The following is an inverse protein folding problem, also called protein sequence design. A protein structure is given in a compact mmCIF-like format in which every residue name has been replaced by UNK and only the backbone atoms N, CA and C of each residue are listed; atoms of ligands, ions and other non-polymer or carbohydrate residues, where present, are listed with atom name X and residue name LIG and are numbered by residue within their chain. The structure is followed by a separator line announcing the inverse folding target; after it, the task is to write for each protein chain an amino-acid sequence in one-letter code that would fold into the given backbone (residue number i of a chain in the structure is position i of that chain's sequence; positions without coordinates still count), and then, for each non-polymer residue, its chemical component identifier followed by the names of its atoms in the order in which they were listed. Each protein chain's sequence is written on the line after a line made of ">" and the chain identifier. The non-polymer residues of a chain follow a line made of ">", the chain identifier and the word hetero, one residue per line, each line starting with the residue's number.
data_IF_339186725604
#
_entry.id   IF_339186725604
#
_cell.length_a   1.000
_cell.length_b   1.000
_cell.length_c   1.000
_cell.angle_alpha   90.00
_cell.angle_beta   90.00
_cell.angle_gamma   90.00
#
_symmetry.space_group_name_H-M   'P 1'
#
loop_
_entity.id
_entity.type
_entity.pdbx_description
1 polymer ?
#
# COMPACT_ATOMS: atom_id res chain seq x y z
N UNK A 1 -7.34 6.37 6.15
CA UNK A 1 -8.51 5.36 5.91
C UNK A 1 -7.44 4.24 4.44
N UNK A 2 -7.77 3.06 5.08
CA UNK A 2 -6.84 2.25 3.71
C UNK A 2 -7.89 0.91 2.79
N UNK A 3 -8.95 1.63 2.87
CA UNK A 3 -10.06 0.69 1.93
C UNK A 3 -9.61 -0.64 1.64
N UNK A 4 -8.57 -0.60 0.69
CA UNK A 4 -7.99 -1.98 -0.10
C UNK A 4 -7.36 -2.80 0.85
N UNK A 5 -6.83 -2.58 1.90
CA UNK A 5 -5.81 -3.10 3.11
C UNK A 5 -7.31 -3.57 3.77
N UNK A 6 -8.17 -2.99 4.17
CA UNK A 6 -9.14 -3.35 4.90
C UNK A 6 -10.06 -4.63 4.46
N UNK A 7 -10.02 -4.57 2.96
CA UNK A 7 -10.76 -5.68 2.82
C UNK A 7 -10.33 -6.78 2.54
N UNK A 8 -9.07 -6.80 2.31
CA UNK A 8 -7.44 -8.23 2.12
C UNK A 8 -7.63 -8.46 3.66
N UNK A 9 -7.46 -7.48 4.82
CA UNK A 9 -7.90 -8.16 6.22
C UNK A 9 -9.14 -9.43 6.34
N UNK A 10 -10.37 -8.08 6.09
CA UNK A 10 -12.20 -9.16 6.15
C UNK A 10 -11.61 -10.40 5.68
N UNK A 11 -11.34 -10.34 4.07
CA UNK A 11 -11.35 -11.49 3.38
C UNK A 11 -10.35 -12.82 4.20
N UNK A 12 -8.59 -12.13 4.58
CA UNK A 12 -8.17 -12.95 5.40
C UNK A 12 -8.73 -13.55 6.48
N UNK A 13 -10.03 -13.10 7.51
CA UNK A 13 -10.15 -13.40 8.70
C UNK A 13 -11.63 -14.44 8.08
N UNK A 14 -12.10 -13.84 7.03
CA UNK A 14 -13.05 -14.89 6.83
C UNK A 14 -12.34 -16.33 6.06
N UNK A 15 -11.26 -16.36 5.39
CA UNK A 15 -10.62 -17.24 4.91
C UNK A 15 -10.45 -18.10 6.05
N UNK A 16 -9.63 -17.99 7.06
CA UNK A 16 -8.83 -18.43 8.18
C UNK A 16 -9.52 -17.40 9.76
N UNK A 17 -10.27 -18.36 10.21
CA UNK A 17 -10.88 -18.19 11.22
C UNK A 17 -10.42 -18.44 12.65
N UNK A 18 -9.34 -19.10 12.42
CA UNK A 18 -8.52 -19.19 13.89
C UNK A 18 -7.20 -19.41 13.48
N UNK A 19 -6.95 -17.54 12.61
CA UNK A 19 -5.80 -17.05 12.43
C UNK A 19 -5.75 -16.02 12.89
N UNK A 20 -4.52 -15.69 13.53
CA UNK A 20 -4.55 -13.78 14.02
C UNK A 20 -4.43 -13.34 12.74
N UNK A 21 -4.76 -11.99 12.28
CA UNK A 21 -4.73 -11.46 11.23
C UNK A 21 -4.81 -10.06 11.96
N UNK A 22 -3.29 -8.83 11.91
CA UNK A 22 -3.40 -7.28 12.37
C UNK A 22 -2.68 -6.94 11.45
N UNK A 23 -2.72 -5.67 11.68
CA UNK A 23 -2.05 -4.36 10.93
C UNK A 23 -0.36 -4.26 11.99
N UNK A 24 0.14 -4.13 11.46
CA UNK A 24 1.98 -3.92 12.16
C UNK A 24 2.48 -2.37 11.41
N UNK A 25 3.48 -2.16 12.88
CA UNK A 25 3.92 -0.48 12.21
C UNK A 25 4.74 -1.41 11.30
N UNK A 26 5.54 -0.31 10.56
CA UNK A 26 6.32 0.02 9.71
C UNK A 26 7.83 0.31 10.84
N UNK A 27 8.63 -0.55 11.07
CA UNK A 27 9.59 -0.76 11.82
C UNK A 27 10.71 0.33 11.42
N UNK A 28 10.96 0.40 10.03
CA UNK A 28 12.07 1.44 9.24
C UNK A 28 11.08 1.71 7.72
N UNK A 29 10.53 3.37 8.15
CA UNK A 29 9.41 3.45 6.89
C UNK A 29 10.55 4.29 5.75
N UNK A 30 9.88 4.27 4.38
CA UNK A 30 10.35 4.92 3.16
C UNK A 30 11.09 5.88 3.48
N UNK A 31 12.07 6.21 2.92
CA UNK A 31 13.00 7.60 3.07
C UNK A 31 12.23 8.67 2.14
N UNK A 32 10.86 9.05 2.32
CA UNK A 32 10.10 10.14 1.25
C UNK A 32 10.10 11.25 1.98
N UNK A 33 10.05 12.58 1.89
CA UNK A 33 9.75 13.79 2.37
C UNK A 33 8.89 14.51 3.18
N UNK A 34 7.96 13.36 3.37
CA UNK A 34 6.67 13.56 4.32
C UNK A 34 6.32 12.06 4.78
N UNK A 35 6.43 11.78 5.82
CA UNK A 35 5.59 10.42 6.15
C UNK A 35 5.42 11.06 7.74
N UNK A 36 4.17 9.92 8.02
CA UNK A 36 3.10 10.00 9.35
C UNK A 36 2.49 8.46 9.76
N UNK A 37 3.11 8.04 10.63
CA UNK A 37 2.33 6.38 11.43
C UNK A 37 0.95 7.20 12.15
N UNK A 38 0.39 6.16 11.81
CA UNK A 38 -1.33 6.15 12.32
C UNK A 38 -1.87 6.01 13.12
N UNK A 39 -2.76 6.11 13.92
CA UNK A 39 -2.96 4.90 15.58
C UNK A 39 -3.56 3.57 14.37
N UNK A 40 -3.93 3.61 13.37
CA UNK A 40 -4.31 2.35 12.87
C UNK A 40 -3.72 1.28 12.17
N UNK A 41 -2.35 1.68 12.57
CA UNK A 41 -1.18 0.93 12.04
C UNK A 41 -0.87 1.13 10.74
N UNK A 42 -1.46 2.61 9.72
CA UNK A 42 -1.53 2.70 8.23
C UNK A 42 -0.16 3.92 8.30
N UNK A 43 0.57 3.65 7.51
CA UNK A 43 1.83 4.51 7.93
C UNK A 43 1.70 5.72 6.15
N UNK A 44 1.34 6.93 6.63
CA UNK A 44 0.99 7.97 5.44
C UNK A 44 2.29 8.63 4.78
N UNK A 45 2.60 8.52 3.82
CA UNK A 45 4.09 8.89 2.90
C UNK A 45 3.33 9.70 2.04
N UNK A 46 4.26 10.13 1.52
CA UNK A 46 4.06 11.81 0.39
C UNK A 46 5.45 12.42 0.24
N UNK A 47 5.53 12.65 -1.12
CA UNK A 47 6.65 13.46 -1.90
C UNK A 47 6.13 14.84 -2.44
N UNK A 48 5.03 15.17 -2.30
CA UNK A 48 4.50 16.53 -2.07
C UNK A 48 4.12 17.15 -0.24
N UNK A 49 5.22 18.25 0.24
CA UNK A 49 5.45 18.60 1.24
C UNK A 49 4.47 19.56 1.02
N UNK A 50 3.37 20.16 0.49
CA UNK A 50 2.87 21.33 0.27
C UNK A 50 1.23 20.47 -0.27
N UNK A 51 0.23 21.45 -0.46
CA UNK A 51 -0.95 21.09 -0.32
C UNK A 51 -1.56 21.40 -1.57
N UNK A 52 -1.61 20.57 -2.55
CA UNK A 52 -2.06 20.67 -3.97
C UNK A 52 -3.55 21.42 -4.40
N UNK A 53 -3.91 21.56 -5.45
CA UNK A 53 -5.29 21.86 -5.82
C UNK A 53 -6.11 20.70 -5.59
N UNK A 54 -7.29 20.70 -4.96
CA UNK A 54 -8.04 19.39 -5.10
C UNK A 54 -8.62 18.32 -6.32
N UNK A 55 -8.10 19.36 -7.23
CA UNK A 55 -8.63 18.17 -8.49
C UNK A 55 -7.16 18.57 -9.81
N UNK A 56 -6.42 17.88 -8.94
CA UNK A 56 -4.56 17.46 -9.23
C UNK A 56 -4.97 16.03 -9.89
N UNK A 57 -4.91 16.12 -11.13
CA UNK A 57 -4.64 14.82 -11.96
C UNK A 57 -3.29 14.60 -11.51
N UNK A 58 -2.22 15.19 -11.25
CA UNK A 58 -1.21 14.09 -11.20
C UNK A 58 -0.46 14.48 -12.61
N UNK A 59 -0.69 15.53 -13.17
CA UNK A 59 0.31 15.77 -14.85
C UNK A 59 1.87 15.69 -14.59
N UNK A 60 2.33 15.46 -15.66
CA UNK A 60 3.49 15.31 -16.00
C UNK A 60 4.95 16.10 -15.63
N UNK A 61 3.90 17.52 -15.71
CA UNK A 61 4.32 19.24 -14.66
C UNK A 61 3.73 19.43 -14.06
N UNK A 62 3.80 19.21 -12.97
CA UNK A 62 3.56 19.86 -11.28
C UNK A 62 2.93 21.67 -11.11
N UNK A 63 1.83 21.40 -11.05
CA UNK A 63 1.01 22.58 -11.05
C UNK A 63 1.84 23.26 -9.70
N UNK A 64 2.15 23.07 -8.69
CA UNK A 64 3.19 23.49 -7.55
C UNK A 64 4.23 24.25 -7.92
N UNK A 65 5.25 22.92 -8.76
CA UNK A 65 6.76 23.60 -8.79
C UNK A 65 7.01 23.93 -9.90
N UNK A 66 5.74 24.26 -10.96
CA UNK A 66 5.67 24.15 -12.06
C UNK A 66 6.85 23.47 -13.18
N UNK A 67 7.95 22.60 -12.66
CA UNK A 67 8.59 21.74 -13.13
C UNK A 67 8.09 20.23 -13.66
N UNK A 68 8.77 19.00 -14.91
CA UNK A 68 8.65 18.20 -14.60
C UNK A 68 8.89 17.32 -13.39
N UNK A 69 7.85 16.18 -12.94
CA UNK A 69 7.59 15.04 -12.02
C UNK A 69 9.07 14.31 -12.52
N UNK A 70 9.98 14.15 -11.88
CA UNK A 70 10.59 12.88 -11.53
C UNK A 70 10.66 11.97 -10.81
N UNK A 71 9.44 11.95 -10.04
CA UNK A 71 9.10 10.62 -9.00
C UNK A 71 7.81 9.84 -9.29
N UNK A 72 7.95 8.82 -8.23
CA UNK A 72 6.40 8.66 -8.36
C UNK A 72 6.53 7.45 -7.05
N UNK A 73 5.57 7.52 -6.60
CA UNK A 73 5.77 6.89 -5.13
C UNK A 73 5.57 5.23 -5.27
N UNK A 74 4.73 5.23 -6.31
CA UNK A 74 4.74 3.20 -6.62
C UNK A 74 6.24 2.54 -6.91
N UNK A 75 6.91 3.07 -8.07
CA UNK A 75 8.48 2.15 -7.95
C UNK A 75 8.77 2.42 -6.96
N UNK A 76 8.94 3.97 -6.22
CA UNK A 76 9.85 3.91 -5.47
C UNK A 76 9.86 3.55 -3.78
N UNK A 77 8.57 2.96 -3.52
CA UNK A 77 8.16 1.75 -2.53
C UNK A 77 7.87 0.35 -2.84
N UNK A 78 8.09 0.20 -3.89
CA UNK A 78 8.46 -1.04 -4.50
C UNK A 78 10.05 -1.40 -4.06
N UNK A 79 10.87 -0.71 -4.93
CA UNK A 79 12.41 -0.54 -4.62
C UNK A 79 12.57 -0.61 -2.91
N UNK A 80 12.15 0.38 -2.13
CA UNK A 80 12.40 0.54 -0.82
C UNK A 80 12.05 -0.98 -0.58
N UNK A 81 11.22 -1.83 -0.90
CA UNK A 81 10.17 -2.88 -0.05
C UNK A 81 11.24 -4.15 -0.51
N UNK A 82 11.85 -3.84 -1.83
CA UNK A 82 13.09 -4.57 -2.47
C UNK A 82 14.06 -5.09 -1.67
N UNK A 83 14.76 -3.89 -1.08
CA UNK A 83 16.13 -3.37 -0.55
C UNK A 83 15.90 -3.98 0.76
N UNK A 84 14.75 -3.93 1.39
CA UNK A 84 14.28 -4.37 2.59
C UNK A 84 14.36 -6.37 2.99
N UNK A 85 14.11 -7.16 1.80
CA UNK A 85 13.62 -8.35 1.66
C UNK A 85 12.36 -8.57 1.71
N UNK A 86 11.39 -7.80 1.73
CA UNK A 86 9.82 -7.98 2.01
C UNK A 86 9.53 -9.30 1.67
N UNK A 87 8.85 -10.10 2.65
CA UNK A 87 8.58 -11.41 2.47
C UNK A 87 7.99 -11.46 0.88
N UNK A 88 7.78 -12.43 0.15
CA UNK A 88 7.32 -13.02 -0.68
C UNK A 88 5.43 -13.34 0.08
N UNK A 89 4.55 -13.47 -0.68
CA UNK A 89 4.57 -12.57 -2.34
C UNK A 89 4.33 -11.03 -2.39
N UNK A 90 4.67 -10.28 -1.35
CA UNK A 90 4.59 -9.35 -1.46
C UNK A 90 5.43 -8.29 -2.28
N UNK A 91 5.70 -6.76 -2.31
CA UNK A 91 4.50 -6.09 -1.66
C UNK A 91 3.49 -6.10 -2.84
N UNK A 92 2.21 -5.88 -2.63
CA UNK A 92 0.99 -5.25 -2.76
C UNK A 92 0.81 -3.82 -3.20
N UNK A 93 1.40 -3.24 -4.26
CA UNK A 93 0.72 -2.09 -4.02
C UNK A 93 -0.17 -1.32 -5.44
N UNK A 94 -1.59 -0.97 -4.49
CA UNK A 94 -2.54 -0.37 -5.28
C UNK A 94 -2.39 1.11 -6.14
N UNK A 95 -2.19 0.84 -7.44
CA UNK A 95 -1.45 2.47 -7.90
C UNK A 95 -2.65 3.15 -8.27
N UNK A 96 -3.26 3.99 -7.76
CA UNK A 96 -3.87 5.39 -8.58
C UNK A 96 -3.91 5.79 -10.08
N UNK A 97 -4.54 5.47 -10.75
CA UNK A 97 -4.07 6.00 -12.48
C UNK A 97 -5.41 6.94 -12.79
N UNK A 98 -5.21 7.55 -13.59
CA UNK A 98 -6.13 8.94 -13.56
C UNK A 98 -6.79 8.14 -15.58
N UNK A 99 -8.03 7.11 -15.76
CA UNK A 99 -8.13 6.59 -16.59
C UNK A 99 -9.63 7.44 -17.24
N UNK A 100 -9.85 8.05 -16.78
CA UNK A 100 -11.05 9.28 -17.25
C UNK A 100 -10.53 10.73 -16.52
N UNK A 101 -10.76 11.68 -17.30
CA UNK A 101 -10.88 13.23 -17.13
C UNK A 101 -11.09 13.23 -15.71
N UNK A 102 -9.88 13.48 -14.38
CA UNK A 102 -9.90 13.79 -13.69
C UNK A 102 -10.08 12.29 -12.18
N UNK A 103 -10.58 11.32 -13.03
CA UNK A 103 -11.35 10.11 -12.37
C UNK A 103 -9.90 9.04 -12.09
N UNK A 104 -9.63 9.39 -10.54
CA UNK A 104 -8.42 8.49 -10.11
C UNK A 104 -9.13 7.16 -9.61
N UNK A 105 -8.42 5.80 -10.43
CA UNK A 105 -8.90 4.40 -10.55
C UNK A 105 -7.94 3.52 -9.78
N UNK A 106 -8.65 2.52 -8.80
CA UNK A 106 -7.46 1.09 -8.50
C UNK A 106 -7.91 0.24 -9.54
N UNK A 107 -7.13 -0.54 -10.28
CA UNK A 107 -7.45 -1.70 -11.12
C UNK A 107 -7.66 -2.82 -9.96
N UNK A 108 -9.27 -3.27 -9.69
CA UNK A 108 -9.41 -4.45 -9.14
C UNK A 108 -8.82 -5.32 -9.57
N UNK A 109 -8.43 -5.72 -10.42
CA UNK A 109 -7.67 -7.60 -10.99
C UNK A 109 -6.38 -7.19 -9.87
N UNK A 110 -5.76 -6.85 -9.78
CA UNK A 110 -4.55 -6.32 -9.11
C UNK A 110 -4.56 -6.63 -7.40
N UNK A 111 -6.36 -6.00 -6.82
CA UNK A 111 -6.41 -6.21 -5.25
C UNK A 111 -6.83 -7.81 -5.29
N UNK A 112 -7.80 -8.76 -6.48
CA UNK A 112 -8.19 -10.09 -6.68
C UNK A 112 -6.28 -10.99 -6.95
N UNK A 113 -5.74 -10.28 -7.40
CA UNK A 113 -4.68 -11.15 -7.16
C UNK A 113 -3.97 -11.07 -6.41
N UNK A 114 -3.79 -9.49 -5.37
CA UNK A 114 -3.61 -10.06 -3.92
C UNK A 114 -3.98 -10.54 -3.21
N UNK A 115 -4.77 -10.99 -3.44
CA UNK A 115 -5.85 -11.85 -2.08
C UNK A 115 -5.31 -13.22 -2.58
N UNK A 116 -5.39 -13.48 -4.16
CA UNK A 116 -5.16 -14.71 -4.48
C UNK A 116 -3.80 -15.36 -4.02
N UNK A 117 -3.02 -14.04 -4.36
CA UNK A 117 -1.46 -14.35 -3.34
C UNK A 117 -1.32 -14.62 -1.97
N UNK A 118 -1.90 -14.26 -1.43
CA UNK A 118 -1.75 -14.39 0.07
C UNK A 118 -2.38 -15.53 0.64
N UNK A 119 -3.67 -15.76 -0.12
CA UNK A 119 -4.44 -17.21 0.41
C UNK A 119 -3.45 -18.49 -0.58
N UNK A 120 -2.84 -18.35 -1.45
CA UNK A 120 -2.15 -19.08 -1.89
C UNK A 120 -0.55 -19.30 -1.11
N UNK A 121 0.04 -18.46 -0.47
CA UNK A 121 1.15 -18.30 0.69
C UNK A 121 0.35 -18.77 1.65
N UNK A 122 -0.71 -18.51 2.27
CA UNK A 122 -0.92 -18.52 3.11
C UNK A 122 -1.68 -20.28 3.52
N UNK A 123 -1.99 -20.99 2.86
CA UNK A 123 -2.50 -22.55 2.44
C UNK A 123 -2.04 -23.21 3.06
N UNK A 124 -0.97 -23.15 3.49
CA UNK A 124 0.24 -24.07 4.47
C UNK A 124 0.35 -23.86 6.07
N UNK A 125 -0.51 -22.78 6.03
CA UNK A 125 -0.32 -22.00 7.44
C UNK A 125 0.67 -21.62 8.25
N UNK A 126 1.84 -21.22 7.36
CA UNK A 126 2.78 -20.62 8.15
C UNK A 126 2.39 -18.94 7.72
N UNK A 127 3.58 -18.58 8.77
CA UNK A 127 2.89 -16.77 9.18
C UNK A 127 3.29 -16.26 7.69
N UNK A 128 2.19 -15.00 7.24
CA UNK A 128 2.40 -13.91 6.13
C UNK A 128 3.04 -12.75 7.16
N UNK A 129 3.74 -12.20 6.22
CA UNK A 129 3.99 -10.70 6.34
C UNK A 129 4.38 -10.29 5.23
N UNK A 130 3.25 -9.24 5.24
CA UNK A 130 3.31 -8.51 3.60
C UNK A 130 2.96 -7.14 3.70
N UNK A 131 3.23 -6.50 2.89
CA UNK A 131 3.11 -4.56 2.44
C UNK A 131 1.86 -5.00 1.53
N UNK A 132 0.71 -3.78 2.28
CA UNK A 132 0.43 -3.23 1.07
C UNK A 132 -0.15 -1.76 1.33
N UNK A 133 0.18 -1.02 0.19
CA UNK A 133 -0.07 0.01 -0.16
C UNK A 133 -1.29 0.48 -1.03
N UNK A 134 -1.90 1.70 -0.96
CA UNK A 134 -2.92 1.96 -1.87
C UNK A 134 -1.60 4.12 -2.03
N UNK A 135 -1.16 4.02 -3.19
CA UNK A 135 -0.17 4.93 -3.63
C UNK A 135 -0.78 5.64 -5.00
N UNK A 136 -0.57 6.54 -5.27
CA UNK A 136 -0.81 7.89 -6.34
C UNK A 136 0.65 8.29 -6.45
N UNK A 137 0.83 9.04 -7.53
CA UNK A 137 2.13 9.49 -8.04
C UNK A 137 3.11 10.66 -6.50
N UNK A 138 2.53 10.86 -5.70
CA UNK A 138 2.49 11.33 -4.79
C UNK A 138 2.31 11.71 -3.53
N UNK A 139 1.46 10.72 -3.05
CA UNK A 139 0.47 10.34 -1.98
C UNK A 139 0.49 8.52 -1.37
N UNK A 140 0.07 8.37 -0.43
CA UNK A 140 0.42 6.81 -0.10
C UNK A 140 -0.38 6.29 1.30
N UNK A 141 -0.66 5.42 1.39
CA UNK A 141 -1.11 4.98 2.70
C UNK A 141 -0.35 3.41 2.68
N UNK A 142 0.46 2.84 3.48
CA UNK A 142 1.10 1.68 3.42
C UNK A 142 0.94 1.37 4.61
N UNK A 143 0.54 -0.15 4.48
CA UNK A 143 0.23 -1.11 5.76
C UNK A 143 1.14 -2.16 6.11
N UNK A 144 1.61 -2.67 7.11
CA UNK A 144 2.37 -4.50 7.27
C UNK A 144 1.07 -4.82 7.87
N UNK A 145 0.78 -6.37 6.74
CA UNK A 145 -0.07 -6.68 7.25
C UNK A 145 0.22 -8.20 7.21
N UNK A 146 0.32 -8.84 8.90
CA UNK A 146 0.60 -10.25 9.45
C UNK A 146 -0.68 -10.89 9.81
N UNK A 147 -0.28 -12.20 9.01
CA UNK A 147 -1.42 -13.29 9.13
C UNK A 147 -0.63 -14.34 9.88
N UNK A 148 -1.05 -14.50 11.22
CA UNK A 148 -0.11 -15.68 12.03
C UNK A 148 -1.18 -17.03 12.53
N UNK A 149 -1.00 -18.09 12.51
CA UNK A 149 -1.55 -18.95 13.97
C UNK A 149 -2.00 -18.38 15.18
N UNK A 150 -3.02 -18.41 15.57
CA UNK A 150 -3.44 -17.68 16.45
C UNK A 150 -2.65 -18.34 17.83
N UNK A 151 -2.28 -17.64 18.82
CA UNK A 151 -1.23 -17.54 19.74
C UNK A 151 -2.15 -18.60 20.69
N UNK A 152 -0.98 -19.63 20.90
CA UNK A 152 -1.88 -20.43 22.06
C UNK A 152 -1.59 -19.93 23.54
#
# INVERSE_FOLDING_TARGET
>A
PHLLRDWLIDAARARWPGREVRVGALDEPPAVPWERAGADGTHYVSFATWTCPINCIEPAVCPHTRGPRHWSLAPAITAWAGRRGAPAPGPFLFACTHRAYGVGMVDVRDVLAADAAIAAAGAGGAPLDVLVGTVSHCHGALSRVVVAPAGG
#
